data_IF_020714155052
#
_entry.id   IF_020714155052
#
_cell.length_a   1.000
_cell.length_b   1.000
_cell.length_c   1.000
_cell.angle_alpha   90.00
_cell.angle_beta   90.00
_cell.angle_gamma   90.00
#
_symmetry.space_group_name_H-M   'P 1'
#
loop_
_entity.id
_entity.type
_entity.pdbx_description
1 polymer ?
#
# COMPACT_ATOMS: atom_id res chain seq x y z
N UNK A 1 -8.01 0.46 -9.66
CA UNK A 1 -8.12 1.78 -9.65
C UNK A 1 -6.26 2.20 -9.56
N UNK A 2 -5.40 2.90 -10.41
CA UNK A 2 -4.05 2.94 -10.68
C UNK A 2 -3.76 4.53 -10.50
N UNK A 3 -2.46 4.40 -9.62
CA UNK A 3 -2.19 6.21 -9.12
C UNK A 3 -1.12 6.43 -10.21
N UNK A 4 -0.78 7.65 -10.31
CA UNK A 4 0.41 7.97 -10.93
C UNK A 4 1.78 8.37 -9.72
N UNK A 5 2.57 8.33 -10.14
CA UNK A 5 3.77 8.21 -9.06
C UNK A 5 3.13 9.18 -8.08
N UNK A 6 3.20 10.49 -8.57
CA UNK A 6 3.12 11.80 -7.73
C UNK A 6 1.61 11.76 -6.85
N UNK A 7 0.95 10.94 -7.73
CA UNK A 7 -0.42 11.18 -6.53
C UNK A 7 -0.27 9.74 -5.32
N UNK A 8 0.53 8.93 -5.71
CA UNK A 8 0.92 7.60 -4.83
C UNK A 8 1.52 8.75 -4.21
N UNK A 9 2.34 8.58 -4.19
CA UNK A 9 3.74 9.71 -3.01
C UNK A 9 3.09 10.50 -2.22
N UNK A 10 1.82 11.36 -2.84
CA UNK A 10 1.31 12.48 -1.83
C UNK A 10 0.41 11.62 -0.96
N UNK A 11 -0.56 10.42 -1.24
CA UNK A 11 -0.99 10.19 -0.34
C UNK A 11 -0.24 8.87 0.65
N UNK A 12 0.54 8.71 0.36
CA UNK A 12 1.67 8.77 1.54
C UNK A 12 1.96 9.40 2.32
N UNK A 13 2.07 10.56 2.62
CA UNK A 13 2.24 11.82 3.24
C UNK A 13 0.70 12.18 4.41
N UNK A 14 -0.19 11.51 3.82
CA UNK A 14 -1.68 11.94 4.55
C UNK A 14 -1.30 10.05 5.38
N UNK A 15 -0.83 9.30 5.65
CA UNK A 15 -1.54 7.96 5.85
C UNK A 15 -0.98 7.72 7.19
N UNK A 16 -1.73 7.40 7.91
CA UNK A 16 -1.63 7.32 9.45
C UNK A 16 -0.40 5.60 9.34
N UNK A 17 -0.23 4.93 8.45
CA UNK A 17 0.62 3.52 8.57
C UNK A 17 0.40 3.26 7.23
N UNK A 18 2.07 2.85 7.42
CA UNK A 18 2.89 2.92 5.76
C UNK A 18 3.96 1.34 6.04
N UNK A 19 3.68 0.29 5.43
CA UNK A 19 4.41 -1.06 5.49
C UNK A 19 4.50 -1.19 4.04
N UNK A 20 6.03 -1.43 3.65
CA UNK A 20 6.55 -2.18 2.54
C UNK A 20 6.84 -3.58 2.86
N UNK A 21 6.69 -4.62 1.71
CA UNK A 21 7.62 -5.35 1.44
C UNK A 21 8.84 -5.56 1.31
N UNK A 22 9.43 -6.33 1.35
CA UNK A 22 11.12 -6.65 2.15
C UNK A 22 11.39 -5.94 0.02
N UNK A 23 10.81 -6.28 -0.80
CA UNK A 23 11.06 -6.46 -2.41
C UNK A 23 10.72 -4.84 -2.81
N UNK A 24 9.88 -3.85 -1.82
CA UNK A 24 9.45 -2.83 -2.25
C UNK A 24 8.68 -2.47 -3.75
N UNK A 25 7.75 -3.59 -3.52
CA UNK A 25 7.05 -4.11 -4.80
C UNK A 25 5.44 -3.86 -4.12
N UNK A 26 5.28 -4.17 -2.66
CA UNK A 26 3.69 -4.04 -2.19
C UNK A 26 3.99 -3.14 -0.92
N UNK A 27 3.36 -2.45 -1.10
CA UNK A 27 2.47 -1.31 -0.20
C UNK A 27 1.19 -1.32 0.78
N UNK A 28 0.81 -1.65 2.29
CA UNK A 28 0.21 -1.59 2.62
C UNK A 28 -0.17 -0.24 3.55
N UNK A 29 -0.97 0.42 2.79
CA UNK A 29 -1.27 2.02 3.60
C UNK A 29 -3.23 1.94 4.09
N UNK A 30 -2.62 2.77 5.55
CA UNK A 30 -3.55 3.15 6.31
C UNK A 30 -4.36 4.66 6.22
N UNK A 31 -5.07 4.55 5.59
CA UNK A 31 -5.71 6.05 5.84
C UNK A 31 -7.06 6.84 6.45
N UNK A 32 -6.92 7.68 7.16
CA UNK A 32 -7.34 7.99 8.44
C UNK A 32 -9.01 8.01 7.57
N UNK A 33 -10.20 7.63 8.03
CA UNK A 33 -11.33 7.63 8.18
C UNK A 33 -11.69 6.70 6.87
N UNK A 34 -10.46 5.58 6.19
CA UNK A 34 -10.42 5.18 4.93
C UNK A 34 -10.34 3.77 4.70
N UNK A 35 -9.99 3.01 5.87
CA UNK A 35 -9.22 1.91 6.06
C UNK A 35 -8.07 1.47 5.75
N UNK A 36 -7.58 0.49 4.88
CA UNK A 36 -6.43 -0.25 4.56
C UNK A 36 -6.57 0.44 2.97
N UNK A 37 -5.61 0.18 2.12
CA UNK A 37 -5.30 0.09 0.69
C UNK A 37 -3.89 -0.99 0.75
N UNK A 38 -4.49 -1.58 -0.23
CA UNK A 38 -3.16 -2.56 -1.03
C UNK A 38 -2.65 -1.85 -2.26
N UNK A 39 -1.56 -1.56 -2.66
CA UNK A 39 -1.06 -1.28 -3.76
C UNK A 39 0.14 -1.97 -4.22
N UNK A 40 0.54 -2.25 -5.14
CA UNK A 40 1.86 -2.96 -5.88
C UNK A 40 1.83 -1.35 -6.64
N UNK A 41 3.26 -1.26 -6.66
CA UNK A 41 4.18 -0.02 -7.19
C UNK A 41 5.31 -1.22 -7.92
N UNK A 42 5.22 -0.45 -9.43
CA UNK A 42 6.12 -0.85 -10.48
C UNK A 42 6.79 0.34 -10.50
N UNK A 43 8.01 -0.21 -11.05
CA UNK A 43 9.05 0.91 -11.20
C UNK A 43 9.34 1.32 -12.58
N UNK A 44 8.92 0.22 -14.17
CA UNK A 44 8.83 1.09 -15.25
C UNK A 44 7.88 0.58 -16.05
N UNK A 45 6.86 1.05 -16.18
CA UNK A 45 6.72 2.60 -15.64
C UNK A 45 6.56 2.89 -14.74
N UNK A 46 6.80 4.01 -13.60
CA UNK A 46 6.52 3.91 -12.28
C UNK A 46 4.82 4.25 -12.47
N UNK A 47 4.50 3.15 -11.72
CA UNK A 47 2.96 3.16 -11.39
C UNK A 47 2.90 2.46 -10.13
N UNK A 48 1.07 2.90 -9.27
CA UNK A 48 0.78 2.09 -8.13
C UNK A 48 -0.72 2.02 -8.47
N UNK A 49 -0.36 0.60 -8.75
CA UNK A 49 -1.93 -0.17 -8.75
C UNK A 49 -2.79 -0.70 -7.43
N UNK A 50 -4.07 -0.15 -7.51
CA UNK A 50 -4.59 -0.57 -6.22
C UNK A 50 -5.41 -2.42 -6.45
N UNK A 51 -4.60 -3.34 -5.34
CA UNK A 51 -5.28 -4.58 -5.76
C UNK A 51 -6.32 -4.58 -4.40
N UNK A 52 -6.53 -4.12 -3.83
CA UNK A 52 -7.56 -4.28 -2.70
C UNK A 52 -7.20 -3.25 -1.63
N UNK A 53 -8.83 -3.24 -0.83
CA UNK A 53 -9.57 -2.19 0.12
C UNK A 53 -9.47 -2.83 1.04
N UNK A 54 -9.82 -1.71 1.83
CA UNK A 54 -10.31 -2.79 3.46
C UNK A 54 -9.61 -3.80 4.05
N UNK A 55 -10.82 -4.51 4.69
CA UNK A 55 -9.79 -5.29 5.80
C UNK A 55 -9.32 -6.43 4.77
N UNK A 56 -9.81 -6.34 3.98
CA UNK A 56 -9.48 -7.37 2.69
C UNK A 56 -8.31 -6.90 2.24
N UNK A 57 -7.49 -5.77 2.24
CA UNK A 57 -6.35 -5.28 1.89
C UNK A 57 -5.23 -6.00 2.79
N UNK A 58 -5.63 -5.71 4.40
CA UNK A 58 -5.17 -5.83 5.39
C UNK A 58 -4.76 -7.26 5.42
N UNK A 59 -5.52 -8.20 5.06
CA UNK A 59 -5.81 -9.51 4.83
C UNK A 59 -4.68 -10.30 3.83
N UNK A 60 -5.17 -9.51 2.32
CA UNK A 60 -3.99 -10.08 1.75
C UNK A 60 -2.29 -9.73 2.40
N UNK A 61 -2.28 -8.22 2.12
CA UNK A 61 -0.87 -8.04 2.54
C UNK A 61 -0.48 -8.68 3.86
N UNK A 62 -0.93 -9.14 5.25
CA UNK A 62 -0.67 -10.11 5.76
C UNK A 62 -0.35 -11.74 5.41
N UNK A 63 -1.43 -12.17 4.75
CA UNK A 63 -1.07 -13.55 3.64
C UNK A 63 0.55 -13.12 3.25
N UNK A 64 1.03 -12.32 2.60
CA UNK A 64 2.01 -11.51 2.22
C UNK A 64 3.23 -11.47 2.58
N UNK A 65 3.43 -11.46 3.81
CA UNK A 65 4.05 -10.94 4.46
C UNK A 65 4.47 -9.80 4.60
N UNK A 66 3.54 -8.18 4.11
CA UNK A 66 3.26 -7.21 4.02
C UNK A 66 2.86 -7.08 4.93
N UNK A 67 3.76 -6.72 6.61
CA UNK A 67 3.39 -6.60 7.76
C UNK A 67 4.20 -5.84 8.78
N UNK A 68 3.81 -5.00 9.73
CA UNK A 68 5.12 -4.49 10.42
C UNK A 68 5.60 -5.96 11.44
N UNK A 69 6.77 -5.75 11.54
CA UNK A 69 7.49 -6.78 12.07
C UNK A 69 7.26 -6.30 13.67
N UNK A 70 7.31 -5.13 13.85
CA UNK A 70 7.45 -4.85 15.08
C UNK A 70 5.97 -5.17 16.45
N UNK A 71 5.53 -6.23 16.29
CA UNK A 71 4.18 -6.42 16.85
C UNK A 71 5.05 -7.75 18.14
#
# INVERSE_FOLDING_TARGET
MNLEPKEFWRMLENATWVVWDETFRYCLVGLPGEGYRLYRYERNPQRASLLADGEEAARIARAMGVEDVAA
#
